data_IF_407440967263
#
_entry.id   IF_407440967263
#
_cell.length_a   1.000
_cell.length_b   1.000
_cell.length_c   1.000
_cell.angle_alpha   90.00
_cell.angle_beta   90.00
_cell.angle_gamma   90.00
#
_symmetry.space_group_name_H-M   'P 1'
#
loop_
_entity.id
_entity.type
_entity.pdbx_description
1 polymer ?
#
# COMPACT_ATOMS: atom_id res chain seq x y z
N UNK A 1 0.67 -1.82 26.72
CA UNK A 1 -0.34 -2.04 25.55
C UNK A 1 -0.23 -1.25 24.44
N UNK A 2 -1.00 -2.34 23.68
CA UNK A 2 -0.53 -2.09 21.78
C UNK A 2 -1.59 -1.04 21.58
N UNK A 3 -1.11 0.49 21.05
CA UNK A 3 -2.06 1.06 20.02
C UNK A 3 -2.91 0.75 18.88
N UNK A 4 -4.38 1.33 19.38
CA UNK A 4 -5.36 0.94 18.52
C UNK A 4 -5.99 2.39 17.61
N UNK A 5 -5.87 2.28 16.66
CA UNK A 5 -6.71 3.08 15.99
C UNK A 5 -8.04 1.90 15.22
N UNK A 6 -9.52 2.65 15.64
CA UNK A 6 -10.61 1.99 15.14
C UNK A 6 -10.52 3.66 14.08
N UNK A 7 -10.83 2.31 12.80
CA UNK A 7 -11.26 3.29 11.70
C UNK A 7 -13.05 3.09 10.86
N UNK A 8 -13.75 3.45 10.81
CA UNK A 8 -14.83 2.85 10.21
C UNK A 8 -14.61 2.89 8.24
N UNK A 9 -15.13 1.81 8.47
CA UNK A 9 -14.58 1.49 6.39
C UNK A 9 -16.09 2.43 6.08
N UNK A 10 -15.46 3.95 5.10
CA UNK A 10 -16.19 4.39 4.64
C UNK A 10 -17.14 3.38 3.34
N UNK A 11 -18.06 3.15 3.04
CA UNK A 11 -18.12 2.65 1.88
C UNK A 11 -18.36 3.10 0.70
N UNK A 12 -16.80 2.87 0.00
CA UNK A 12 -16.24 3.16 -0.88
C UNK A 12 -16.63 2.67 -2.08
N UNK A 13 -17.11 2.83 -3.20
CA UNK A 13 -17.17 1.83 -4.77
C UNK A 13 -16.10 1.38 -5.05
N UNK A 14 -15.50 0.14 -5.00
CA UNK A 14 -14.36 -0.28 -5.35
C UNK A 14 -13.57 0.42 -6.77
N UNK A 15 -11.97 0.62 -6.53
CA UNK A 15 -11.22 1.32 -7.65
C UNK A 15 -11.78 0.70 -8.61
N UNK A 16 -12.00 1.52 -10.41
CA UNK A 16 -12.36 0.88 -11.16
C UNK A 16 -11.25 -0.57 -11.40
N UNK A 17 -11.68 -1.71 -11.57
CA UNK A 17 -11.30 -3.11 -11.97
C UNK A 17 -10.02 -2.72 -13.21
N UNK A 18 -8.76 -2.19 -12.65
CA UNK A 18 -7.40 -2.54 -13.01
C UNK A 18 -7.41 -4.31 -12.87
N UNK A 19 -7.53 -5.11 -14.13
CA UNK A 19 -7.19 -6.32 -14.11
C UNK A 19 -6.08 -6.58 -13.51
N UNK A 20 -6.45 -7.72 -12.62
CA UNK A 20 -5.36 -8.66 -11.63
C UNK A 20 -3.94 -8.05 -11.96
N UNK A 21 -3.68 -7.44 -11.20
CA UNK A 21 -2.22 -7.18 -11.34
C UNK A 21 -1.98 -8.58 -9.95
N UNK A 22 -2.23 -9.92 -10.13
CA UNK A 22 -1.62 -10.24 -8.71
C UNK A 22 0.02 -10.13 -8.80
N UNK A 23 0.16 -9.89 -7.23
CA UNK A 23 1.31 -10.23 -6.96
C UNK A 23 2.56 -10.08 -8.14
N UNK A 24 2.85 -9.44 -8.67
CA UNK A 24 4.02 -9.22 -9.74
C UNK A 24 4.63 -7.94 -9.16
N UNK A 25 5.76 -8.15 -8.67
CA UNK A 25 7.34 -7.23 -8.25
C UNK A 25 7.13 -5.90 -9.16
N UNK A 26 6.19 -4.85 -8.79
CA UNK A 26 6.22 -3.65 -9.03
C UNK A 26 8.23 -2.95 -8.59
N UNK A 27 9.40 -3.74 -9.85
CA UNK A 27 10.34 -3.31 -9.14
C UNK A 27 9.64 -1.44 -9.80
N UNK A 28 9.86 -0.37 -8.68
CA UNK A 28 10.14 0.18 -8.89
C UNK A 28 11.87 1.04 -9.03
N UNK A 29 12.19 1.48 -10.17
CA UNK A 29 13.15 1.86 -10.82
C UNK A 29 12.63 3.28 -11.25
N UNK A 30 13.73 4.27 -10.68
CA UNK A 30 13.92 5.79 -10.66
C UNK A 30 15.21 5.53 -11.84
N UNK A 31 14.80 6.75 -12.68
CA UNK A 31 16.05 6.97 -13.78
C UNK A 31 16.71 8.00 -12.75
N UNK A 32 18.19 7.15 -12.65
CA UNK A 32 19.24 8.42 -12.09
C UNK A 32 19.81 9.21 -12.88
N UNK A 33 18.87 11.04 -12.17
CA UNK A 33 19.60 11.68 -13.21
C UNK A 33 21.47 12.15 -13.23
N UNK A 34 22.41 12.02 -14.51
CA UNK A 34 23.67 12.59 -14.12
C UNK A 34 23.89 13.79 -13.22
N UNK A 35 24.60 14.30 -12.89
CA UNK A 35 25.07 14.98 -12.10
C UNK A 35 26.01 15.73 -12.52
N UNK A 36 25.20 16.95 -13.06
CA UNK A 36 26.44 18.26 -13.99
C UNK A 36 27.64 18.65 -13.25
N UNK A 37 28.66 18.33 -13.67
CA UNK A 37 30.02 18.67 -13.06
C UNK A 37 30.40 19.38 -14.48
N UNK A 38 31.02 20.79 -14.17
CA UNK A 38 31.29 22.04 -15.12
C UNK A 38 32.89 21.89 -14.83
N UNK A 39 33.25 22.70 -15.62
CA UNK A 39 34.69 22.29 -16.05
C UNK A 39 35.93 22.98 -15.72
N UNK A 40 37.43 22.54 -15.73
CA UNK A 40 38.22 23.62 -16.29
C UNK A 40 38.97 23.71 -17.60
N UNK A 41 38.92 24.76 -18.24
CA UNK A 41 40.16 25.24 -19.02
C UNK A 41 41.21 24.89 -18.91
N UNK A 42 41.92 24.44 -20.68
CA UNK A 42 42.62 25.22 -21.49
C UNK A 42 43.75 24.68 -22.57
N UNK A 43 43.34 25.19 -23.61
CA UNK A 43 44.41 25.50 -24.87
C UNK A 43 44.88 24.74 -26.01
N UNK A 44 44.78 24.88 -26.56
CA UNK A 44 46.03 24.84 -28.01
C UNK A 44 45.84 23.57 -28.69
N UNK A 45 45.46 23.19 -30.27
CA UNK A 45 45.70 23.84 -31.31
C UNK A 45 45.48 23.00 -32.57
N UNK A 46 44.67 23.93 -33.85
CA UNK A 46 45.53 23.70 -35.01
C UNK A 46 44.67 22.43 -36.05
N UNK A 47 43.90 22.70 -37.06
CA UNK A 47 44.42 22.09 -38.38
C UNK A 47 42.92 20.73 -38.72
N UNK A 48 42.43 21.32 -40.00
CA UNK A 48 41.70 22.09 -40.36
C UNK A 48 40.88 21.22 -42.05
N UNK A 49 40.28 22.00 -42.98
CA UNK A 49 39.71 22.26 -44.43
C UNK A 49 38.29 22.31 -44.78
N UNK A 50 37.56 23.47 -44.73
CA UNK A 50 37.21 23.80 -46.04
C UNK A 50 35.62 22.52 -46.41
N UNK A 51 35.10 23.40 -47.01
CA UNK A 51 34.72 24.48 -48.26
C UNK A 51 33.45 25.00 -47.95
N UNK A 52 33.45 26.01 -48.61
CA UNK A 52 32.41 27.17 -48.42
C UNK A 52 30.96 26.32 -50.28
N UNK A 53 29.77 26.73 -50.50
CA UNK A 53 29.06 27.88 -50.99
C UNK A 53 27.97 28.15 -50.96
N UNK A 54 27.34 29.52 -51.34
CA UNK A 54 26.28 29.76 -51.52
C UNK A 54 25.66 29.47 -52.53
N UNK A 55 23.94 29.21 -52.84
CA UNK A 55 23.54 30.10 -54.10
C UNK A 55 22.32 29.65 -53.57
N UNK A 56 21.86 30.88 -53.90
CA UNK A 56 20.02 31.17 -53.89
C UNK A 56 19.24 31.60 -55.11
N UNK A 57 17.92 30.65 -55.44
CA UNK A 57 17.07 30.78 -56.51
C UNK A 57 15.97 30.01 -57.13
N UNK A 58 14.97 30.34 -57.12
CA UNK A 58 13.48 29.71 -58.18
C UNK A 58 13.84 28.53 -58.94
N UNK A 59 12.48 28.26 -59.09
CA UNK A 59 10.99 28.36 -59.41
C UNK A 59 10.62 27.27 -59.85
N UNK A 60 9.10 27.28 -59.36
CA UNK A 60 8.30 26.43 -60.36
C UNK A 60 6.70 26.21 -59.19
N UNK A 61 5.80 27.34 -60.44
CA UNK A 61 4.67 27.21 -59.77
C UNK A 61 3.49 25.90 -60.24
N UNK A 62 2.62 25.68 -59.56
CA UNK A 62 1.27 25.00 -60.32
C UNK A 62 0.05 25.84 -59.70
N UNK A 63 -0.57 25.94 -59.74
CA UNK A 63 -2.00 26.91 -59.61
C UNK A 63 -3.37 26.40 -58.46
N UNK A 64 -3.40 26.98 -57.27
CA UNK A 64 -5.08 27.15 -57.11
C UNK A 64 -6.00 26.70 -57.53
N UNK A 65 -6.89 25.92 -56.79
CA UNK A 65 -8.21 26.21 -56.23
C UNK A 65 -9.02 26.63 -55.27
N UNK A 66 -9.54 27.53 -55.85
CA UNK A 66 -10.17 28.61 -54.22
C UNK A 66 -11.95 27.73 -54.05
N UNK A 67 -12.08 27.78 -52.94
CA UNK A 67 -13.12 28.14 -52.15
C UNK A 67 -13.58 28.35 -50.87
N UNK A 68 -13.75 29.49 -50.70
CA UNK A 68 -15.07 30.43 -49.61
C UNK A 68 -15.06 29.97 -48.14
N UNK A 69 -14.55 31.50 -47.40
CA UNK A 69 -15.81 31.62 -46.35
C UNK A 69 -15.26 31.13 -44.55
N UNK A 70 -15.36 32.56 -44.28
CA UNK A 70 -15.84 32.98 -43.05
C UNK A 70 -14.85 32.95 -41.93
N UNK A 71 -14.30 34.34 -41.97
CA UNK A 71 -14.18 35.04 -40.48
C UNK A 71 -14.59 34.59 -39.59
N UNK A 72 -13.96 34.02 -38.46
CA UNK A 72 -14.46 33.78 -36.97
C UNK A 72 -13.28 34.40 -36.03
N UNK A 73 -13.81 35.60 -35.23
CA UNK A 73 -12.83 35.78 -34.55
C UNK A 73 -13.27 34.76 -33.06
N UNK A 74 -12.35 34.56 -32.70
CA UNK A 74 -12.74 33.69 -31.68
C UNK A 74 -11.98 34.28 -29.90
N UNK A 75 -12.63 35.61 -29.13
CA UNK A 75 -12.23 36.03 -28.54
C UNK A 75 -11.23 34.87 -27.32
N UNK A 76 -9.86 34.87 -27.31
CA UNK A 76 -9.35 34.41 -25.93
C UNK A 76 -9.65 35.26 -24.77
N UNK A 77 -10.62 34.78 -24.29
CA UNK A 77 -10.93 34.85 -22.52
C UNK A 77 -9.91 34.21 -21.95
N UNK A 78 -8.54 34.73 -21.43
CA UNK A 78 -7.74 34.24 -20.50
C UNK A 78 -8.56 34.59 -18.86
N UNK A 79 -8.93 33.33 -18.41
CA UNK A 79 -9.36 34.00 -16.88
C UNK A 79 -8.32 34.27 -16.36
N UNK A 80 -7.94 35.51 -15.97
CA UNK A 80 -7.13 36.43 -14.99
C UNK A 80 -7.76 36.44 -13.50
N UNK A 81 -7.99 35.30 -12.61
CA UNK A 81 -7.92 35.99 -11.02
C UNK A 81 -7.58 34.36 -10.29
N UNK A 82 -7.17 33.79 -8.98
CA UNK A 82 -6.44 32.94 -8.56
C UNK A 82 -7.22 31.75 -8.17
N UNK A 83 -7.17 30.51 -9.35
CA UNK A 83 -7.39 28.89 -8.94
C UNK A 83 -6.92 28.32 -8.26
N UNK A 84 -5.55 28.73 -8.40
CA UNK A 84 -4.84 27.67 -7.21
C UNK A 84 -5.21 27.67 -5.79
N UNK A 85 -5.24 29.01 -5.45
CA UNK A 85 -5.48 29.82 -4.04
C UNK A 85 -6.92 28.85 -3.66
N UNK A 86 -8.17 29.02 -4.08
CA UNK A 86 -9.04 28.60 -4.03
C UNK A 86 -9.45 27.07 -4.21
N UNK A 87 -8.73 25.79 -4.97
CA UNK A 87 -8.50 24.73 -4.73
C UNK A 87 -7.99 24.16 -3.69
N UNK A 88 -6.64 24.83 -2.98
CA UNK A 88 -5.96 24.04 -2.14
C UNK A 88 -6.99 24.67 -0.72
N UNK A 89 -7.64 25.94 -0.55
CA UNK A 89 -8.22 25.98 0.61
C UNK A 89 -9.27 24.99 0.88
N UNK A 90 -10.36 25.01 -0.59
CA UNK A 90 -11.18 23.74 -0.78
C UNK A 90 -10.62 22.59 0.00
N UNK A 91 -9.56 21.86 -0.64
CA UNK A 91 -9.59 20.82 0.14
C UNK A 91 -8.69 20.29 1.27
N UNK A 92 -7.82 21.69 1.78
CA UNK A 92 -7.85 22.02 3.26
C UNK A 92 -8.97 21.49 4.33
N UNK A 93 -9.99 22.36 3.55
CA UNK A 93 -11.20 22.50 4.34
C UNK A 93 -11.63 20.80 4.82
N UNK A 94 -11.67 20.39 3.07
CA UNK A 94 -12.07 19.32 2.87
C UNK A 94 -11.63 18.00 4.26
N UNK A 95 -10.18 18.22 4.00
CA UNK A 95 -9.36 17.83 4.91
C UNK A 95 -9.15 17.19 6.08
N UNK A 96 -9.70 18.83 7.08
CA UNK A 96 -9.90 19.38 8.09
C UNK A 96 -11.62 18.55 8.86
N UNK A 97 -12.46 18.40 7.56
CA UNK A 97 -14.14 17.83 7.61
C UNK A 97 -13.36 15.83 8.12
N UNK A 98 -12.51 15.59 8.20
CA UNK A 98 -12.51 13.89 7.90
C UNK A 98 -12.71 13.46 9.45
N UNK A 99 -13.11 12.19 9.39
CA UNK A 99 -13.45 11.36 10.65
C UNK A 99 -12.38 10.69 11.75
N UNK A 100 -11.71 10.92 11.29
CA UNK A 100 -10.12 10.25 11.45
C UNK A 100 -9.47 11.73 12.29
N UNK A 101 -9.47 12.55 12.13
CA UNK A 101 -8.93 13.78 12.54
C UNK A 101 -8.31 13.68 13.99
N UNK A 102 -9.41 13.62 14.61
CA UNK A 102 -10.31 13.86 16.22
C UNK A 102 -9.27 12.61 16.74
N UNK A 103 -9.16 11.36 16.04
CA UNK A 103 -8.63 9.77 16.41
C UNK A 103 -7.59 9.99 16.64
N UNK A 104 -6.69 10.88 15.52
CA UNK A 104 -5.00 10.93 15.55
C UNK A 104 -4.47 12.13 16.65
N UNK A 105 -5.90 12.55 17.08
CA UNK A 105 -5.10 14.07 17.94
C UNK A 105 -4.92 15.36 16.86
N UNK A 106 -5.35 15.55 15.65
CA UNK A 106 -4.97 16.19 14.72
C UNK A 106 -5.74 17.53 14.77
N UNK A 107 -5.18 18.40 14.58
CA UNK A 107 -5.73 20.13 15.09
C UNK A 107 -5.80 20.27 13.62
N UNK A 108 -6.65 21.48 13.15
CA UNK A 108 -6.64 22.06 11.82
C UNK A 108 -5.27 22.69 11.80
N UNK A 109 -4.56 23.59 12.76
CA UNK A 109 -3.29 23.85 12.71
C UNK A 109 -2.55 22.75 12.42
N UNK A 110 -2.40 21.65 12.96
CA UNK A 110 -1.32 20.86 12.91
C UNK A 110 -1.58 19.99 11.13
N UNK A 111 -2.71 20.12 10.88
CA UNK A 111 -2.89 19.82 9.27
C UNK A 111 -2.16 20.95 8.35
N UNK A 112 -2.69 22.07 9.01
CA UNK A 112 -2.14 23.30 8.08
C UNK A 112 -0.88 23.03 8.34
N UNK A 113 0.51 23.04 8.92
CA UNK A 113 1.50 22.73 9.25
C UNK A 113 2.24 22.14 8.04
N UNK A 114 1.46 21.01 8.23
CA UNK A 114 1.79 19.38 7.24
C UNK A 114 1.26 19.59 6.02
N UNK A 115 0.46 20.71 5.37
CA UNK A 115 -0.14 20.32 4.24
C UNK A 115 0.45 20.34 2.93
N UNK A 116 1.75 20.39 2.53
CA UNK A 116 2.50 19.63 2.04
C UNK A 116 2.69 18.18 1.64
N UNK A 117 2.77 17.50 3.01
CA UNK A 117 2.76 16.19 3.41
C UNK A 117 1.49 15.52 2.82
N UNK A 118 0.80 15.92 3.22
CA UNK A 118 -0.84 15.61 2.70
C UNK A 118 -1.13 16.03 1.05
N UNK A 119 -0.68 16.77 0.28
CA UNK A 119 -0.65 17.08 -0.88
C UNK A 119 0.23 16.36 -1.37
N UNK A 120 1.41 15.76 -1.05
CA UNK A 120 2.49 15.12 -1.66
C UNK A 120 1.90 13.57 -1.56
N UNK A 121 1.42 12.73 -0.39
CA UNK A 121 0.95 12.06 -0.04
C UNK A 121 -0.35 11.38 -0.87
N UNK A 122 -1.49 12.28 -1.55
CA UNK A 122 -2.45 12.91 -2.26
C UNK A 122 -1.89 12.76 -3.54
N UNK A 123 -0.65 12.96 -4.09
CA UNK A 123 -0.54 13.30 -6.02
C UNK A 123 0.37 11.25 -6.02
N UNK A 124 0.77 11.12 -4.86
CA UNK A 124 1.44 9.60 -4.67
C UNK A 124 0.25 8.66 -5.13
N UNK A 125 -1.14 8.74 -3.95
CA UNK A 125 -1.85 7.83 -4.25
C UNK A 125 -2.68 8.10 -5.89
N UNK A 126 -2.50 9.08 -6.21
CA UNK A 126 -3.61 9.63 -7.25
C UNK A 126 -2.57 8.67 -8.10
N UNK A 127 -1.45 8.79 -8.63
CA UNK A 127 -0.34 7.92 -9.27
C UNK A 127 -0.32 6.77 -9.06
N UNK A 128 -0.40 6.00 -7.96
CA UNK A 128 -0.65 4.69 -7.94
C UNK A 128 -2.09 4.32 -8.58
N UNK A 129 -2.82 4.81 -8.31
CA UNK A 129 -4.41 4.49 -8.66
C UNK A 129 -4.59 4.55 -9.80
N UNK A 130 -3.91 5.76 -10.37
CA UNK A 130 -4.23 5.96 -11.89
C UNK A 130 -5.16 7.22 -11.86
N UNK A 131 -5.14 7.99 -11.16
CA UNK A 131 -6.90 8.66 -10.91
C UNK A 131 -6.01 10.07 -11.57
N UNK A 132 -6.75 10.82 -12.07
CA UNK A 132 -6.50 12.87 -12.54
C UNK A 132 -6.79 13.48 -11.29
N UNK A 133 -5.54 14.06 -10.78
CA UNK A 133 -5.51 14.67 -9.31
C UNK A 133 -6.64 15.70 -9.41
N UNK A 134 -6.21 16.55 -10.16
CA UNK A 134 -7.18 17.66 -10.30
C UNK A 134 -8.71 16.93 -10.80
N UNK A 135 -9.07 16.38 -10.65
CA UNK A 135 -10.24 15.73 -11.42
C UNK A 135 -11.03 14.50 -10.10
N UNK A 136 -10.64 14.81 -8.26
CA UNK A 136 -11.41 13.39 -8.44
C UNK A 136 -12.82 13.67 -7.77
N UNK A 137 -13.53 12.74 -7.92
CA UNK A 137 -14.89 12.80 -7.27
C UNK A 137 -14.89 12.70 -5.78
N UNK A 138 -16.03 12.80 -5.33
CA UNK A 138 -16.12 12.84 -3.78
C UNK A 138 -15.66 11.61 -2.90
N UNK A 139 -15.78 10.42 -4.14
CA UNK A 139 -15.74 8.78 -3.07
C UNK A 139 -14.26 8.68 -3.10
N UNK A 140 -13.47 9.20 -4.52
CA UNK A 140 -12.09 9.06 -4.41
C UNK A 140 -11.38 10.20 -3.57
N UNK A 141 -11.85 11.39 -3.40
CA UNK A 141 -11.26 12.32 -2.67
C UNK A 141 -11.41 12.01 -0.82
N UNK A 142 -12.57 11.35 -0.12
CA UNK A 142 -13.10 10.49 0.85
C UNK A 142 -11.72 9.45 1.28
N UNK A 143 -11.59 8.79 0.32
CA UNK A 143 -10.42 7.70 0.47
C UNK A 143 -9.35 7.96 0.77
N UNK A 144 -8.81 9.09 0.13
CA UNK A 144 -7.71 9.29 0.08
C UNK A 144 -7.20 10.23 0.76
N UNK A 145 -8.07 11.77 1.37
CA UNK A 145 -7.62 12.33 2.29
C UNK A 145 -8.57 12.29 3.27
N UNK A 146 -9.71 11.68 4.18
CA UNK A 146 -10.12 11.04 4.60
C UNK A 146 -9.72 10.05 5.24
N UNK A 147 -9.00 8.52 4.33
CA UNK A 147 -8.79 7.31 5.03
C UNK A 147 -7.62 7.05 4.75
N UNK A 148 -7.13 7.11 3.79
CA UNK A 148 -5.66 6.69 3.17
C UNK A 148 -4.66 7.37 3.93
N UNK A 149 -4.63 8.63 3.51
CA UNK A 149 -3.56 9.28 4.21
C UNK A 149 -3.63 9.68 5.98
N UNK A 150 -4.56 9.98 6.30
CA UNK A 150 -4.31 10.26 8.04
C UNK A 150 -4.16 8.72 8.36
N UNK A 151 -4.41 7.47 7.86
CA UNK A 151 -4.33 6.32 8.31
C UNK A 151 -2.18 5.89 8.36
N UNK A 152 -2.04 6.59 7.26
CA UNK A 152 -0.66 6.35 6.62
C UNK A 152 0.58 7.18 7.93
N UNK A 153 -0.39 8.77 8.00
CA UNK A 153 0.20 9.20 8.85
C UNK A 153 0.46 8.85 10.42
N UNK A 154 -0.51 8.19 10.63
CA UNK A 154 -0.61 7.38 12.46
C UNK A 154 0.27 6.25 12.35
N UNK A 155 0.41 5.79 10.88
CA UNK A 155 1.71 4.55 10.90
C UNK A 155 2.68 4.47 11.16
N UNK A 156 3.31 6.09 10.50
CA UNK A 156 4.96 6.97 10.12
C UNK A 156 4.95 7.15 11.64
N UNK A 157 3.93 7.87 12.65
CA UNK A 157 3.68 8.19 14.05
C UNK A 157 4.07 7.23 14.87
N UNK A 158 3.38 6.03 14.84
CA UNK A 158 3.90 4.54 15.56
C UNK A 158 5.32 3.91 15.18
N UNK A 159 5.50 4.15 13.95
CA UNK A 159 6.99 3.37 13.53
C UNK A 159 8.03 4.77 13.84
N UNK A 160 7.77 6.05 14.42
CA UNK A 160 8.64 7.05 14.93
C UNK A 160 9.14 6.73 16.21
N UNK A 161 7.74 6.72 17.25
CA UNK A 161 7.60 6.17 18.42
C UNK A 161 8.05 5.00 18.56
N UNK A 162 7.94 3.93 17.86
CA UNK A 162 8.55 2.97 18.51
C UNK A 162 10.13 3.23 18.04
N UNK A 163 10.86 3.60 16.88
CA UNK A 163 12.29 4.12 17.11
C UNK A 163 12.72 4.65 18.10
N UNK A 164 12.55 5.77 18.65
CA UNK A 164 12.62 6.36 19.80
C UNK A 164 12.47 5.83 21.10
N UNK A 165 12.36 4.45 21.18
CA UNK A 165 12.51 3.73 22.24
C UNK A 165 13.79 3.16 22.69
N UNK A 166 14.74 2.61 21.38
CA UNK A 166 16.19 2.50 21.01
C UNK A 166 17.14 3.39 21.11
N UNK A 167 18.31 3.36 21.64
CA UNK A 167 19.14 4.01 21.64
C UNK A 167 19.79 3.89 20.29
N UNK A 168 20.93 5.36 20.10
CA UNK A 168 21.41 5.60 19.12
C UNK A 168 22.11 4.95 18.75
N UNK A 169 22.73 3.82 17.74
CA UNK A 169 23.41 2.68 17.41
C UNK A 169 22.63 1.06 17.76
N UNK A 170 22.12 1.24 18.53
CA UNK A 170 20.79 -0.09 18.68
C UNK A 170 20.05 -0.31 17.36
N UNK A 171 20.34 -1.52 16.67
CA UNK A 171 19.22 -2.39 15.73
C UNK A 171 18.11 -2.13 16.45
N UNK A 172 17.53 -1.30 15.67
CA UNK A 172 15.86 -1.47 15.55
C UNK A 172 15.05 -2.27 15.02
N UNK A 173 14.60 -3.14 15.50
CA UNK A 173 13.45 -4.08 14.58
C UNK A 173 12.39 -3.61 14.80
N UNK A 174 11.85 -4.01 12.70
CA UNK A 174 10.68 -3.09 12.40
C UNK A 174 9.45 -3.49 13.43
N UNK A 175 8.69 -2.46 13.18
CA UNK A 175 7.42 -2.11 14.39
C UNK A 175 6.37 -3.04 13.44
N UNK A 176 5.49 -4.28 13.86
CA UNK A 176 4.93 -5.03 13.61
C UNK A 176 3.29 -4.33 14.03
N UNK A 177 2.60 -3.44 12.67
CA UNK A 177 1.51 -3.43 12.61
C UNK A 177 0.47 -4.38 11.75
N UNK A 178 -1.02 -4.56 13.06
CA UNK A 178 -1.89 -5.19 12.96
C UNK A 178 -2.74 -4.44 12.08
N UNK A 179 -3.43 -5.36 10.87
CA UNK A 179 -4.56 -4.59 9.97
C UNK A 179 -5.81 -5.82 10.24
N UNK A 180 -6.43 -5.57 10.82
CA UNK A 180 -7.82 -5.95 11.29
C UNK A 180 -9.51 -6.08 10.83
N UNK A 181 -9.95 -6.36 10.10
CA UNK A 181 -10.91 -6.22 8.69
C UNK A 181 -11.93 -6.98 8.18
N UNK A 182 -13.12 -6.96 8.00
CA UNK A 182 -14.07 -8.15 7.54
C UNK A 182 -13.73 -8.16 6.15
N UNK A 183 -14.09 -9.26 5.44
CA UNK A 183 -13.49 -9.46 4.50
C UNK A 183 -14.41 -8.52 3.14
N UNK A 184 -13.72 -8.30 2.32
CA UNK A 184 -14.37 -7.24 1.24
C UNK A 184 -14.05 -5.66 1.72
N UNK A 185 -13.61 -5.51 3.36
CA UNK A 185 -13.54 -3.87 3.15
C UNK A 185 -12.23 -2.62 2.26
N UNK A 186 -11.46 -3.74 1.49
CA UNK A 186 -10.44 -2.84 1.17
C UNK A 186 -9.46 -2.92 2.12
N UNK A 187 -9.13 -4.06 2.77
CA UNK A 187 -7.70 -3.44 3.47
C UNK A 187 -6.55 -4.22 3.04
N UNK A 188 -6.48 -5.70 1.64
CA UNK A 188 -5.10 -5.53 1.09
C UNK A 188 -4.98 -4.04 0.35
N UNK A 189 -5.99 -3.41 -0.10
CA UNK A 189 -5.89 -2.16 -0.85
C UNK A 189 -5.22 -1.58 -0.47
N UNK A 190 -5.75 -0.98 1.03
CA UNK A 190 -5.03 0.17 1.98
C UNK A 190 -3.70 -0.38 2.66
N UNK A 191 -3.50 -1.78 2.73
CA UNK A 191 -2.08 -1.90 3.34
C UNK A 191 -1.31 -1.73 1.71
N UNK A 192 -1.82 -2.21 0.72
CA UNK A 192 -0.51 -1.80 -0.76
C UNK A 192 -0.82 -0.61 -0.99
N UNK A 193 -1.29 0.41 -0.85
CA UNK A 193 -0.90 1.92 -0.86
C UNK A 193 -0.05 2.46 0.34
N UNK A 194 -0.30 2.05 1.82
CA UNK A 194 0.60 2.36 2.55
C UNK A 194 2.01 1.79 2.42
N UNK A 195 2.57 0.88 1.82
CA UNK A 195 3.41 0.06 1.33
C UNK A 195 4.24 0.81 0.65
N UNK A 196 3.31 0.98 -0.47
CA UNK A 196 4.15 2.42 -1.41
C UNK A 196 3.90 3.41 -0.94
N UNK A 197 3.58 3.91 -0.19
CA UNK A 197 3.89 5.33 0.49
C UNK A 197 5.28 5.59 0.91
N UNK A 198 5.29 4.30 1.99
CA UNK A 198 6.28 4.05 2.99
C UNK A 198 7.30 3.98 1.88
N UNK A 199 7.43 3.05 0.46
CA UNK A 199 8.47 2.88 -0.28
C UNK A 199 8.77 4.72 -1.14
N UNK A 200 7.80 5.38 -0.81
CA UNK A 200 8.47 6.68 -1.54
C UNK A 200 9.01 7.60 -0.51
N UNK A 201 8.26 7.07 0.63
CA UNK A 201 8.59 8.33 1.62
C UNK A 201 10.73 7.59 2.31
N UNK A 202 10.74 6.55 1.54
CA UNK A 202 12.03 6.06 1.98
C UNK A 202 12.31 5.39 2.70
N UNK A 203 11.18 4.69 3.64
CA UNK A 203 11.09 3.52 4.19
C UNK A 203 10.45 2.00 3.73
N UNK A 204 11.48 1.15 3.94
CA UNK A 204 11.03 -0.11 3.33
C UNK A 204 9.76 -0.78 5.09
N UNK A 205 9.39 -1.57 3.83
CA UNK A 205 7.99 -2.16 5.10
C UNK A 205 7.62 -3.61 4.13
N UNK A 206 7.79 -4.62 5.01
CA UNK A 206 7.20 -6.13 4.62
C UNK A 206 5.34 -5.55 4.34
N UNK A 207 4.82 -6.84 3.57
CA UNK A 207 3.38 -7.22 3.91
C UNK A 207 3.29 -8.59 3.63
N UNK A 208 2.40 -8.76 4.59
CA UNK A 208 2.06 -9.98 5.52
C UNK A 208 0.82 -9.91 5.19
N UNK A 209 0.28 -11.31 4.48
CA UNK A 209 -1.30 -11.65 5.13
C UNK A 209 -1.51 -12.91 5.63
N UNK A 210 -2.44 -13.36 6.77
CA UNK A 210 -2.55 -14.33 7.16
C UNK A 210 -2.73 -15.68 5.77
N UNK A 211 -3.50 -15.12 5.35
CA UNK A 211 -3.56 -16.18 3.98
C UNK A 211 -2.36 -16.50 3.31
N UNK A 212 -1.35 -15.99 3.68
CA UNK A 212 -0.31 -16.34 3.02
C UNK A 212 0.20 -18.05 3.83
N UNK A 213 -0.65 -17.79 5.17
CA UNK A 213 0.17 -18.87 5.67
C UNK A 213 -1.22 -20.03 5.97
N UNK A 214 -1.79 -20.33 4.98
CA UNK A 214 -3.06 -21.21 4.92
C UNK A 214 -1.74 -22.92 5.01
N UNK A 215 -2.71 -23.42 5.44
CA UNK A 215 -2.04 -25.44 5.13
C UNK A 215 -1.65 -25.45 3.76
N UNK A 216 -0.49 -25.73 3.02
CA UNK A 216 -0.73 -27.05 1.95
C UNK A 216 -2.09 -27.66 2.00
N UNK A 217 -1.98 -27.80 0.47
CA UNK A 217 -3.23 -28.61 0.17
C UNK A 217 -3.91 -30.08 0.61
N UNK A 218 -2.12 -30.93 0.84
CA UNK A 218 -2.18 -31.66 1.77
C UNK A 218 -2.02 -31.55 3.00
N UNK A 219 -2.13 -30.96 4.09
CA UNK A 219 -2.23 -30.77 5.26
C UNK A 219 -3.83 -30.23 5.57
N UNK A 220 -4.31 -29.30 4.54
CA UNK A 220 -5.48 -28.78 4.49
C UNK A 220 -6.61 -30.45 4.40
N UNK A 221 -6.06 -31.28 3.67
CA UNK A 221 -6.63 -32.91 3.52
C UNK A 221 -6.90 -33.32 4.69
N UNK A 222 -5.50 -33.52 5.31
CA UNK A 222 -5.54 -34.20 6.87
C UNK A 222 -6.47 -33.33 7.63
N UNK A 223 -6.47 -32.14 7.95
CA UNK A 223 -7.11 -31.36 8.56
C UNK A 223 -8.79 -31.86 8.75
N UNK A 224 -8.89 -31.83 7.24
CA UNK A 224 -10.27 -31.97 6.63
C UNK A 224 -10.68 -33.66 7.58
N UNK A 225 -10.06 -34.69 7.19
CA UNK A 225 -9.95 -36.09 6.94
C UNK A 225 -10.23 -36.11 8.69
N UNK A 226 -9.23 -35.34 9.92
CA UNK A 226 -9.35 -35.54 11.02
C UNK A 226 -11.10 -34.77 11.80
N UNK A 227 -11.52 -33.92 10.84
CA UNK A 227 -12.41 -33.09 11.98
C UNK A 227 -13.88 -33.10 10.42
N UNK A 228 -13.70 -35.21 9.94
CA UNK A 228 -15.13 -35.13 8.72
C UNK A 228 -16.67 -34.61 9.59
N UNK A 229 -16.80 -33.88 8.79
CA UNK A 229 -18.67 -33.47 9.22
C UNK A 229 -18.37 -31.91 9.85
N UNK A 230 -17.58 -31.48 10.23
CA UNK A 230 -17.13 -30.07 10.18
C UNK A 230 -16.34 -29.14 9.07
N UNK A 231 -17.70 -28.52 8.17
CA UNK A 231 -17.78 -27.78 7.03
C UNK A 231 -17.22 -26.41 7.36
N UNK A 232 -16.89 -26.24 8.37
CA UNK A 232 -16.04 -24.77 9.37
C UNK A 232 -14.62 -25.08 8.66
N UNK A 233 -14.04 -26.51 8.93
CA UNK A 233 -12.59 -26.67 8.80
C UNK A 233 -12.56 -27.82 7.55
N UNK A 234 -13.31 -27.59 6.15
CA UNK A 234 -13.46 -28.56 4.91
C UNK A 234 -12.36 -27.67 4.09
N UNK A 235 -12.50 -26.28 4.35
CA UNK A 235 -11.93 -25.57 3.41
C UNK A 235 -11.42 -24.65 4.13
N UNK A 236 -9.77 -24.58 3.81
CA UNK A 236 -8.98 -23.03 4.07
C UNK A 236 -10.19 -21.70 4.32
N UNK A 237 -9.31 -20.91 5.38
CA UNK A 237 -9.95 -20.09 6.10
C UNK A 237 -10.06 -19.69 7.56
N UNK A 238 -10.56 -20.31 8.56
CA UNK A 238 -11.26 -20.46 9.74
C UNK A 238 -10.29 -21.08 10.62
N UNK A 239 -9.86 -20.65 11.62
CA UNK A 239 -8.68 -20.61 12.92
C UNK A 239 -8.33 -21.97 12.71
N UNK A 240 -7.82 -22.87 12.75
CA UNK A 240 -7.16 -24.00 12.59
C UNK A 240 -6.51 -24.72 10.66
N UNK A 241 -6.74 -23.66 10.12
CA UNK A 241 -6.48 -23.78 8.94
C UNK A 241 -5.29 -23.26 7.94
N UNK A 242 -4.15 -23.41 9.45
CA UNK A 242 -3.14 -21.58 9.08
C UNK A 242 -1.71 -22.82 9.57
N UNK A 243 -0.83 -22.40 8.81
CA UNK A 243 0.52 -23.20 9.14
C UNK A 243 0.63 -22.27 10.60
N UNK A 244 0.40 -22.15 11.60
CA UNK A 244 1.27 -21.49 12.40
C UNK A 244 2.64 -21.58 12.69
N UNK A 245 3.34 -22.66 12.75
CA UNK A 245 4.67 -22.64 12.69
C UNK A 245 5.44 -21.64 11.80
N UNK A 246 5.40 -22.15 10.17
CA UNK A 246 5.59 -21.06 9.51
C UNK A 246 5.28 -19.91 9.35
N UNK A 247 4.13 -19.54 9.93
CA UNK A 247 4.05 -17.75 10.39
C UNK A 247 4.88 -17.15 11.46
N UNK A 248 4.84 -17.99 12.62
CA UNK A 248 5.90 -17.58 13.86
C UNK A 248 7.43 -17.08 13.29
N UNK A 249 7.93 -18.04 12.75
CA UNK A 249 9.09 -18.52 11.62
C UNK A 249 9.34 -17.20 10.71
N UNK A 250 7.80 -16.52 9.78
CA UNK A 250 8.30 -15.37 9.19
C UNK A 250 8.22 -14.44 9.74
N UNK A 251 7.59 -14.12 10.92
CA UNK A 251 7.46 -13.30 11.97
C UNK A 251 8.74 -12.57 12.32
N UNK A 252 9.61 -13.62 12.88
CA UNK A 252 10.57 -13.59 13.82
C UNK A 252 11.83 -13.34 13.16
N UNK A 253 11.63 -14.11 11.95
CA UNK A 253 12.99 -13.52 10.65
C UNK A 253 12.36 -12.17 10.43
N UNK A 254 11.32 -12.11 9.92
CA UNK A 254 10.97 -10.40 9.63
C UNK A 254 11.43 -9.37 10.85
N UNK A 255 11.46 -10.09 11.98
CA UNK A 255 12.06 -8.90 13.19
C UNK A 255 13.46 -8.75 13.50
N UNK A 256 14.01 -9.58 12.83
CA UNK A 256 15.79 -9.48 12.26
C UNK A 256 16.30 -8.59 11.12
N UNK A 257 15.60 -8.19 10.09
CA UNK A 257 15.93 -7.81 8.98
C UNK A 257 15.97 -6.24 9.67
N UNK A 258 17.39 -5.96 10.07
CA UNK A 258 17.60 -4.85 10.89
C UNK A 258 17.92 -3.72 10.04
N UNK A 259 19.08 -4.43 9.16
CA UNK A 259 20.74 -4.10 8.40
C UNK A 259 20.27 -3.81 6.80
N UNK A 260 21.00 -3.15 6.09
CA UNK A 260 21.22 -3.39 4.73
C UNK A 260 22.04 -4.88 4.46
N UNK A 261 21.56 -5.03 3.48
CA UNK A 261 21.85 -6.30 2.76
C UNK A 261 20.99 -7.64 3.65
N UNK A 262 20.30 -7.40 4.42
CA UNK A 262 19.59 -8.86 4.95
C UNK A 262 18.78 -8.91 4.57
N UNK A 263 18.48 -10.48 3.66
CA UNK A 263 17.28 -10.60 2.88
C UNK A 263 16.42 -11.77 3.02
N UNK A 264 15.42 -11.53 3.18
CA UNK A 264 14.53 -13.07 3.09
C UNK A 264 13.47 -13.16 2.30
N UNK A 265 12.75 -14.53 1.80
CA UNK A 265 11.93 -14.68 1.09
C UNK A 265 10.48 -14.56 1.94
N UNK A 266 9.53 -14.09 1.60
CA UNK A 266 7.85 -13.98 2.15
C UNK A 266 7.30 -15.05 1.28
N UNK A 267 6.62 -15.82 2.54
CA UNK A 267 5.50 -17.00 1.81
C UNK A 267 4.30 -16.43 1.12
N UNK A 268 4.30 -17.13 -0.24
CA UNK A 268 3.01 -16.37 -0.75
C UNK A 268 2.03 -17.88 -0.86
N UNK A 269 0.64 -17.82 -0.82
CA UNK A 269 -0.28 -18.78 -1.30
C UNK A 269 -1.14 -18.52 -2.36
N UNK A 270 -0.86 -19.78 -3.05
CA UNK A 270 -1.49 -19.68 -4.70
C UNK A 270 -2.91 -20.14 -4.22
N UNK A 271 -4.42 -19.10 -4.15
CA UNK A 271 -5.79 -19.57 -4.08
C UNK A 271 -6.29 -20.37 -4.77
N UNK A 272 -5.56 -20.46 -6.33
CA UNK A 272 -6.21 -20.63 -7.62
C UNK A 272 -5.62 -22.40 -8.13
N UNK A 273 -4.73 -22.97 -7.49
CA UNK A 273 -4.11 -23.98 -7.00
C UNK A 273 -5.23 -25.18 -6.80
N UNK A 274 -4.65 -26.41 -7.15
CA UNK A 274 -5.70 -27.44 -6.99
C UNK A 274 -7.69 -27.11 -7.16
N UNK A 275 -8.00 -26.64 -8.53
CA UNK A 275 -8.97 -25.92 -9.01
C UNK A 275 -9.82 -24.97 -8.36
N UNK A 276 -8.91 -24.28 -7.64
CA UNK A 276 -9.33 -22.77 -6.36
C UNK A 276 -9.38 -23.50 -4.84
N UNK A 277 -8.84 -24.70 -4.64
CA UNK A 277 -8.47 -25.09 -3.50
C UNK A 277 -7.55 -24.40 -2.52
N UNK A 278 -7.13 -24.34 -3.56
CA UNK A 278 -5.03 -23.58 -2.82
C UNK A 278 -4.31 -24.05 -2.47
N UNK A 279 -3.24 -23.98 -2.87
CA UNK A 279 -2.09 -24.70 -2.21
C UNK A 279 -0.65 -22.88 -1.70
N UNK A 280 0.19 -23.66 -0.80
CA UNK A 280 1.33 -22.76 -0.56
C UNK A 280 2.24 -22.57 -2.29
N UNK A 281 2.32 -21.56 -2.59
CA UNK A 281 2.79 -20.92 -3.68
C UNK A 281 4.58 -21.82 -3.77
N UNK A 282 5.01 -22.01 -4.70
CA UNK A 282 6.76 -22.60 -4.73
C UNK A 282 7.59 -21.82 -4.44
N UNK A 283 8.44 -21.84 -3.52
CA UNK A 283 9.20 -21.15 -2.63
C UNK A 283 10.38 -20.29 -3.70
N UNK A 284 10.34 -20.81 -4.78
CA UNK A 284 11.31 -20.09 -5.59
C UNK A 284 10.64 -18.70 -6.25
N UNK A 285 9.43 -18.83 -6.45
CA UNK A 285 8.72 -17.72 -6.67
C UNK A 285 8.27 -16.57 -5.87
N UNK A 286 8.54 -17.01 -4.31
CA UNK A 286 8.00 -16.18 -3.30
C UNK A 286 9.08 -14.69 -3.38
N UNK A 287 8.20 -13.66 -3.29
CA UNK A 287 9.25 -12.03 -2.94
C UNK A 287 9.98 -12.20 -2.09
N UNK A 288 11.29 -11.73 -2.42
CA UNK A 288 12.75 -11.23 -1.63
C UNK A 288 12.06 -10.20 -1.15
N UNK A 289 12.61 -9.36 0.13
CA UNK A 289 12.67 -8.71 0.62
C UNK A 289 13.66 -8.39 1.85
N UNK A 290 14.10 -7.15 1.19
CA UNK A 290 15.54 -7.02 1.91
C UNK A 290 15.46 -5.83 3.01
N UNK A 291 16.09 -5.80 4.40
CA UNK A 291 15.89 -4.89 5.56
C UNK A 291 17.05 -3.39 5.12
N UNK A 292 17.25 -2.43 6.11
CA UNK A 292 16.32 -2.11 7.42
C UNK A 292 14.95 -2.14 7.05
N UNK A 293 14.19 -3.12 8.04
CA UNK A 293 12.70 -2.06 7.88
C UNK A 293 11.99 -1.62 9.07
N UNK A 294 11.50 -0.35 8.69
CA UNK A 294 10.62 0.23 9.60
C UNK A 294 9.72 -0.55 10.04
N UNK A 295 8.69 -1.26 9.59
CA UNK A 295 7.61 -2.11 9.74
C UNK A 295 7.46 -3.38 9.10
N UNK A 296 6.73 -4.19 9.97
CA UNK A 296 5.64 -5.22 9.14
C UNK A 296 4.40 -4.89 9.18
N UNK A 297 3.48 -4.66 7.59
CA UNK A 297 2.28 -4.49 7.83
C UNK A 297 1.70 -5.67 7.57
N UNK A 298 0.78 -6.36 8.53
CA UNK A 298 0.22 -7.52 9.00
C UNK A 298 -0.72 -7.47 9.12
N UNK A 299 -1.47 -7.71 7.81
CA UNK A 299 -3.32 -7.97 7.64
C UNK A 299 -3.71 -9.42 8.01
N UNK A 300 -4.98 -9.29 8.18
CA UNK A 300 -5.67 -10.39 8.54
C UNK A 300 -7.80 -10.27 8.84
N UNK A 301 -7.98 -11.36 8.01
CA UNK A 301 -9.81 -10.96 8.78
C UNK A 301 -10.61 -11.44 9.73
N UNK A 302 -9.55 -12.20 10.56
CA UNK A 302 -9.71 -12.98 11.70
C UNK A 302 -8.22 -12.14 12.90
N UNK A 303 -7.59 -11.44 12.59
CA UNK A 303 -6.37 -10.54 13.39
C UNK A 303 -6.88 -10.19 14.70
N UNK A 304 -6.56 -10.62 15.89
CA UNK A 304 -6.89 -10.48 17.27
C UNK A 304 -8.17 -10.50 17.50
N UNK A 305 -9.09 -11.63 16.99
CA UNK A 305 -10.15 -12.36 17.27
C UNK A 305 -9.56 -13.13 18.72
N UNK A 306 -10.02 -13.46 19.64
CA UNK A 306 -10.33 -13.99 20.97
C UNK A 306 -11.71 -15.08 21.03
N UNK A 307 -10.74 -15.90 21.49
CA UNK A 307 -11.58 -17.26 21.60
C UNK A 307 -13.03 -17.20 22.49
N UNK A 308 -14.18 -17.28 22.56
CA UNK A 308 -15.34 -17.03 23.96
C UNK A 308 -15.41 -18.22 24.33
N UNK A 309 -16.41 -18.43 25.40
CA UNK A 309 -16.97 -18.98 26.33
C UNK A 309 -17.62 -20.57 24.76
N UNK A 310 -17.71 -21.64 25.44
CA UNK A 310 -17.83 -22.86 24.32
C UNK A 310 -19.51 -22.56 24.16
N UNK A 311 -20.33 -22.14 25.33
CA UNK A 311 -21.43 -22.19 25.29
C UNK A 311 -21.74 -21.07 24.44
N UNK A 312 -21.37 -20.03 24.16
CA UNK A 312 -21.95 -18.84 23.51
C UNK A 312 -21.65 -19.09 21.76
N UNK A 313 -20.30 -19.99 21.11
CA UNK A 313 -20.35 -20.49 20.24
C UNK A 313 -21.41 -21.46 19.82
N UNK A 314 -21.46 -22.64 20.59
CA UNK A 314 -22.21 -24.02 20.32
C UNK A 314 -24.03 -23.50 20.08
N UNK A 315 -23.94 -22.12 20.97
CA UNK A 315 -25.45 -21.68 20.43
C UNK A 315 -25.76 -20.89 19.00
N UNK A 316 -24.53 -20.87 18.38
CA UNK A 316 -24.42 -20.46 17.14
C UNK A 316 -24.50 -21.32 16.25
N UNK A 317 -23.25 -21.88 16.49
CA UNK A 317 -22.97 -23.12 15.28
C UNK A 317 -22.13 -24.22 16.04
N UNK A 318 -22.92 -25.57 16.85
CA UNK A 318 -22.14 -26.39 17.41
C UNK A 318 -20.35 -26.67 17.01
N UNK A 319 -20.77 -26.74 15.32
CA UNK A 319 -19.07 -26.70 14.84
C UNK A 319 -18.46 -25.87 15.24
N UNK A 320 -18.50 -24.72 15.78
CA UNK A 320 -17.44 -23.49 15.68
C UNK A 320 -16.81 -24.20 17.47
N UNK A 321 -16.77 -24.93 18.19
CA UNK A 321 -16.49 -25.54 18.88
C UNK A 321 -15.10 -25.67 18.77
N UNK A 322 -14.60 -26.64 17.78
CA UNK A 322 -13.36 -26.70 17.05
C UNK A 322 -12.75 -25.39 16.83
N UNK A 323 -13.39 -24.80 16.24
CA UNK A 323 -12.47 -23.20 15.28
C UNK A 323 -12.46 -22.24 16.34
N UNK A 324 -13.24 -22.18 17.45
CA UNK A 324 -13.01 -21.57 18.99
C UNK A 324 -12.00 -21.82 19.89
N UNK A 325 -12.05 -23.12 20.07
CA UNK A 325 -10.73 -24.14 20.13
C UNK A 325 -9.47 -23.63 19.90
N UNK A 326 -9.35 -23.63 18.42
CA UNK A 326 -8.27 -23.85 17.38
C UNK A 326 -7.97 -22.43 17.89
N UNK A 327 -8.58 -21.46 18.24
CA UNK A 327 -8.23 -19.94 17.68
C UNK A 327 -7.31 -19.38 18.80
N UNK A 328 -7.39 -20.24 20.05
CA UNK A 328 -6.96 -20.14 21.51
C UNK A 328 -5.24 -20.10 20.81
N UNK A 329 -4.15 -20.66 20.22
CA UNK A 329 -3.05 -20.83 19.47
C UNK A 329 -2.88 -19.73 18.84
N UNK A 330 -3.78 -18.90 18.50
CA UNK A 330 -3.53 -17.58 17.65
C UNK A 330 -2.97 -16.41 18.12
N UNK A 331 -2.88 -16.00 19.24
CA UNK A 331 -2.69 -15.05 20.58
C UNK A 331 -1.06 -15.04 20.44
N UNK A 332 -0.27 -16.63 20.78
CA UNK A 332 0.57 -16.82 20.50
C UNK A 332 1.44 -16.49 19.27
N UNK A 333 0.39 -17.14 18.35
CA UNK A 333 1.18 -16.94 16.85
C UNK A 333 1.31 -15.79 16.29
N UNK A 334 0.23 -14.87 16.76
CA UNK A 334 0.08 -13.88 15.81
C UNK A 334 0.38 -12.69 16.57
N UNK A 335 -0.56 -12.42 17.61
CA UNK A 335 -0.97 -10.92 18.15
C UNK A 335 0.01 -10.52 19.14
N UNK A 336 0.74 -11.61 19.98
CA UNK A 336 1.79 -10.98 20.66
C UNK A 336 2.97 -10.23 20.03
N UNK A 337 3.22 -10.14 18.43
CA UNK A 337 4.11 -9.93 17.92
C UNK A 337 3.73 -8.44 17.38
N UNK A 338 2.14 -8.33 17.42
CA UNK A 338 1.65 -6.83 17.01
C UNK A 338 1.87 -5.77 17.78
N UNK A 339 2.50 -5.00 17.98
CA UNK A 339 2.23 -3.69 18.88
C UNK A 339 1.47 -2.28 17.92
N UNK A 340 1.25 -2.06 17.33
CA UNK A 340 0.29 -1.43 16.76
C UNK A 340 -0.85 -1.96 15.93
N UNK A 341 -2.14 -1.71 16.70
CA UNK A 341 -3.38 -1.94 16.27
C UNK A 341 -4.23 -1.11 14.68
N UNK A 342 -4.83 -1.37 13.48
CA UNK A 342 -5.41 -0.94 12.80
C UNK A 342 -6.98 -2.10 12.63
N UNK A 343 -7.72 -1.25 13.15
CA UNK A 343 -9.28 -2.28 13.25
C UNK A 343 -10.30 -1.44 12.11
N UNK A 344 -10.44 -2.11 11.48
CA UNK A 344 -11.36 -1.72 10.26
C UNK A 344 -13.16 -2.01 10.61
N UNK A 345 -14.07 -1.40 11.35
CA UNK A 345 -15.10 -1.92 11.57
C UNK A 345 -15.92 -1.14 9.68
N UNK A 346 -17.27 -2.20 9.98
CA UNK A 346 -18.06 -1.58 8.87
C UNK A 346 -19.70 -1.29 9.59
#
# INVERSE_FOLDING_TARGET
MANTLNVLSQAVTPWPTTTSLHSSTIKFSLPSKPLHQLPPSLSTSASGCRCSWMEVSSTSQINVSANGRRQSHVYSVAPTTPAEISSVQSLYKFICAGPLLDKLGLTAEEVANSIDRWLTSGSQLCRLFQLNELFLNEAQKVRIYHYYIPVFLWCEDQISRHASMFKDGEDVPPLVIGFSAPQGCGKTTLVFALNYLFHVSGRKCATVSIDDFYLTAEEQGKLREANAGNKLLEFRGNAGTHDLSLSMETLAALSKLTKEGMKMKIPRYDKSAYKGRGDRADPSTWPEIEGPLAAILFEGWMLGFKPVPDEIVKAVDPQLETVNKNLQAYYDAWDKFVKAWIVIKI
#
